data_IF_400712280749
#
_entry.id   IF_400712280749
#
_cell.length_a   1.000
_cell.length_b   1.000
_cell.length_c   1.000
_cell.angle_alpha   90.00
_cell.angle_beta   90.00
_cell.angle_gamma   90.00
#
_symmetry.space_group_name_H-M   'P 1'
#
loop_
_entity.id
_entity.type
_entity.pdbx_description
1 polymer ?
#
# COMPACT_ATOMS: atom_id res chain seq x y z
N UNK A 1 -25.73 -67.37 7.17
CA UNK A 1 -25.69 -66.34 6.18
C UNK A 1 -25.78 -65.59 7.38
N UNK A 2 -24.61 -64.30 7.14
CA UNK A 2 -24.30 -63.32 8.27
C UNK A 2 -24.13 -62.00 7.55
N UNK A 3 -25.46 -60.68 7.84
CA UNK A 3 -25.47 -60.10 7.67
C UNK A 3 -24.23 -58.94 8.20
N UNK A 4 -23.06 -58.27 7.43
CA UNK A 4 -22.60 -57.59 8.04
C UNK A 4 -22.70 -56.02 7.52
N UNK A 5 -23.45 -55.75 9.24
CA UNK A 5 -23.84 -53.98 9.04
C UNK A 5 -22.61 -53.18 8.58
N UNK A 6 -22.58 -52.45 8.06
CA UNK A 6 -21.41 -51.33 8.08
C UNK A 6 -21.94 -50.29 8.59
N UNK A 7 -21.22 -49.80 9.71
CA UNK A 7 -21.26 -48.74 10.50
C UNK A 7 -20.50 -47.23 9.43
N UNK A 8 -21.40 -46.49 9.32
CA UNK A 8 -20.55 -45.26 8.85
C UNK A 8 -20.05 -44.50 10.16
N UNK A 9 -19.08 -43.69 9.89
CA UNK A 9 -18.25 -43.59 11.20
C UNK A 9 -17.88 -42.15 10.35
N UNK A 10 -19.40 -40.96 11.47
CA UNK A 10 -19.34 -39.93 10.78
C UNK A 10 -17.86 -39.16 11.55
N UNK A 11 -17.46 -38.39 10.41
CA UNK A 11 -16.15 -37.61 11.79
C UNK A 11 -16.79 -35.97 11.60
N UNK A 12 -16.96 -35.60 13.16
CA UNK A 12 -17.08 -34.32 13.38
C UNK A 12 -16.16 -33.60 12.96
N UNK A 13 -16.28 -32.62 11.94
CA UNK A 13 -15.15 -31.75 12.08
C UNK A 13 -15.31 -30.61 13.42
N UNK A 14 -14.04 -30.90 14.00
CA UNK A 14 -14.15 -29.38 15.32
C UNK A 14 -13.91 -28.37 14.61
N UNK A 15 -14.91 -27.45 14.89
CA UNK A 15 -14.97 -26.20 14.39
C UNK A 15 -13.67 -25.59 15.57
N UNK A 16 -12.18 -25.45 15.30
CA UNK A 16 -11.64 -24.79 15.88
C UNK A 16 -12.00 -23.30 16.36
N UNK A 17 -12.59 -23.02 17.68
CA UNK A 17 -12.74 -21.94 17.88
C UNK A 17 -11.26 -20.90 17.71
N UNK A 18 -10.77 -19.94 17.01
CA UNK A 18 -10.38 -19.35 17.02
C UNK A 18 -9.92 -18.60 18.58
N UNK A 19 -9.72 -18.48 19.46
CA UNK A 19 -9.86 -18.18 20.69
C UNK A 19 -8.59 -16.88 20.39
N UNK A 20 -9.90 -15.29 20.68
CA UNK A 20 -8.34 -14.62 20.12
C UNK A 20 -7.11 -14.26 20.33
N UNK A 21 -6.18 -14.15 19.37
CA UNK A 21 -4.90 -13.94 19.42
C UNK A 21 -5.15 -12.25 19.31
N UNK A 22 -5.19 -12.04 19.80
CA UNK A 22 -4.78 -10.25 19.86
C UNK A 22 -4.22 -9.78 18.76
N UNK A 23 -4.41 -9.54 17.27
CA UNK A 23 -4.26 -8.79 16.50
C UNK A 23 -2.91 -7.89 16.95
N UNK A 24 -1.67 -7.95 17.04
CA UNK A 24 -0.98 -6.82 17.54
C UNK A 24 -1.05 -5.87 16.82
N UNK A 25 -1.40 -4.74 17.33
CA UNK A 25 -1.85 -3.39 16.74
C UNK A 25 0.23 -2.75 15.88
N UNK A 26 0.46 -3.62 15.04
CA UNK A 26 1.84 -3.24 14.19
C UNK A 26 0.87 -2.32 13.20
N UNK A 27 0.97 -0.85 12.48
CA UNK A 27 0.21 0.10 11.72
C UNK A 27 1.19 -0.70 10.20
N UNK A 28 1.75 -1.45 9.92
CA UNK A 28 2.61 -1.63 8.79
C UNK A 28 1.75 -2.38 7.94
N UNK A 29 0.81 -2.78 8.45
CA UNK A 29 -0.02 -4.05 7.16
C UNK A 29 -0.78 -3.83 6.34
N UNK A 30 -1.16 -2.31 6.05
CA UNK A 30 -2.09 -2.25 5.18
C UNK A 30 -1.52 -1.62 4.01
N UNK A 31 -0.01 -1.12 3.64
CA UNK A 31 0.44 -0.61 2.86
C UNK A 31 0.99 -1.22 2.25
N UNK A 32 1.78 -2.44 3.11
CA UNK A 32 2.85 -3.37 2.66
C UNK A 32 2.16 -4.84 2.01
N UNK A 33 1.08 -4.88 2.14
CA UNK A 33 0.04 -5.54 1.69
C UNK A 33 -0.19 -5.04 -0.11
N UNK A 34 -0.48 -4.10 -0.18
CA UNK A 34 -0.41 -3.47 -1.65
C UNK A 34 1.08 -4.14 -1.84
N UNK A 35 2.39 -4.09 -1.69
CA UNK A 35 3.49 -4.33 -2.02
C UNK A 35 3.89 -5.62 -2.58
N UNK A 36 3.37 -6.48 -1.25
CA UNK A 36 4.17 -7.90 -1.76
C UNK A 36 2.89 -8.64 -2.42
N UNK A 37 1.63 -8.50 -2.99
CA UNK A 37 0.61 -8.83 -3.45
C UNK A 37 0.47 -8.40 -5.02
N UNK A 38 0.54 -8.86 -5.83
CA UNK A 38 0.48 -8.62 -7.18
C UNK A 38 -0.97 -8.65 -7.54
N UNK A 39 -1.77 -7.45 -7.10
CA UNK A 39 -3.07 -7.22 -6.81
C UNK A 39 -3.50 -6.95 -8.13
N UNK A 40 -4.60 -7.88 -8.23
CA UNK A 40 -5.16 -7.85 -10.10
C UNK A 40 -5.98 -6.63 -10.08
N UNK A 41 -5.84 -6.00 -11.46
CA UNK A 41 -6.48 -4.67 -11.65
C UNK A 41 -8.37 -4.75 -11.54
N UNK A 42 -8.71 -5.70 -11.58
CA UNK A 42 -10.31 -5.25 -11.28
C UNK A 42 -10.29 -5.11 -9.20
N UNK A 43 -9.39 -5.60 -8.74
CA UNK A 43 -9.22 -5.88 -7.43
C UNK A 43 -8.67 -4.23 -6.64
N UNK A 44 -7.84 -3.55 -7.61
CA UNK A 44 -7.58 -2.26 -7.23
C UNK A 44 -8.30 -1.12 -7.60
N UNK A 45 -9.45 -1.32 -8.78
CA UNK A 45 -10.41 -0.95 -9.10
C UNK A 45 -11.57 -0.69 -7.48
N UNK A 46 -12.14 -1.78 -7.52
CA UNK A 46 -13.12 -2.33 -5.98
C UNK A 46 -12.27 -1.25 -4.92
N UNK A 47 -10.98 -1.68 -4.53
CA UNK A 47 -10.39 -0.63 -3.29
C UNK A 47 -10.51 0.82 -3.53
N UNK A 48 -10.21 1.04 -4.67
CA UNK A 48 -10.13 2.53 -4.85
C UNK A 48 -11.63 2.78 -5.10
N UNK A 49 -12.47 2.36 -5.38
CA UNK A 49 -14.12 2.87 -5.35
C UNK A 49 -14.50 2.43 -3.91
N UNK A 50 -14.06 1.61 -3.53
CA UNK A 50 -14.51 1.30 -1.48
C UNK A 50 -14.20 2.24 -0.72
N UNK A 51 -13.04 2.88 -0.98
CA UNK A 51 -12.07 3.48 -0.45
C UNK A 51 -11.16 2.38 0.49
N UNK A 52 -9.71 2.82 0.23
CA UNK A 52 -8.99 2.67 1.14
C UNK A 52 -9.08 2.96 3.00
N UNK A 53 -9.18 2.33 3.91
CA UNK A 53 -9.37 2.64 5.21
C UNK A 53 -7.96 4.15 5.46
N UNK A 54 -8.43 4.84 6.03
CA UNK A 54 -7.75 6.07 6.55
C UNK A 54 -6.04 5.96 7.61
N UNK A 55 -6.55 4.68 8.30
CA UNK A 55 -5.06 4.12 8.60
C UNK A 55 -3.80 3.68 8.09
N UNK A 56 -4.15 3.58 6.38
CA UNK A 56 -2.77 3.39 5.40
C UNK A 56 -2.02 4.63 6.03
N UNK A 57 -2.22 5.63 6.62
CA UNK A 57 -1.23 6.79 6.49
C UNK A 57 -0.27 6.62 7.59
N UNK A 58 -1.18 6.07 8.87
CA UNK A 58 -0.11 5.41 9.72
C UNK A 58 1.31 4.58 9.00
N UNK A 59 0.63 3.73 8.47
CA UNK A 59 1.40 2.82 7.55
C UNK A 59 2.43 3.63 6.54
N UNK A 60 2.04 4.16 5.84
CA UNK A 60 3.05 5.25 5.24
C UNK A 60 3.87 5.78 5.85
N UNK A 61 4.04 6.54 6.92
CA UNK A 61 4.19 7.37 7.86
C UNK A 61 5.62 6.58 8.05
N UNK A 62 4.48 5.18 8.68
CA UNK A 62 6.12 4.12 9.38
C UNK A 62 6.60 3.80 8.24
N UNK A 63 6.23 3.15 7.34
CA UNK A 63 7.37 2.92 6.04
C UNK A 63 8.47 4.08 5.15
N UNK A 64 8.07 4.83 5.27
CA UNK A 64 9.05 6.02 4.57
C UNK A 64 9.67 6.90 5.56
N UNK A 65 9.11 7.01 6.80
CA UNK A 65 10.05 7.52 7.93
C UNK A 65 9.95 9.25 7.20
N UNK A 66 8.58 9.68 6.91
CA UNK A 66 8.43 11.12 6.79
C UNK A 66 7.36 11.49 7.68
N UNK A 67 7.39 13.17 7.61
CA UNK A 67 6.08 13.65 8.36
C UNK A 67 4.76 12.97 8.28
N UNK A 68 4.12 12.93 9.03
CA UNK A 68 2.42 13.01 8.36
C UNK A 68 1.41 13.94 7.82
N UNK A 69 2.03 15.21 7.52
CA UNK A 69 2.02 15.94 6.83
C UNK A 69 1.91 15.71 5.35
N UNK A 70 3.57 15.58 5.46
CA UNK A 70 3.59 14.91 3.62
C UNK A 70 2.92 14.04 3.14
N UNK A 71 2.39 13.25 3.89
CA UNK A 71 1.91 11.80 3.40
C UNK A 71 0.13 12.55 3.41
N UNK A 72 -0.42 13.27 3.47
CA UNK A 72 -1.22 14.33 3.63
C UNK A 72 -1.59 15.24 2.17
N UNK A 73 -0.54 15.60 1.76
CA UNK A 73 0.22 16.38 0.77
C UNK A 73 0.16 15.33 -0.38
N UNK A 74 0.83 14.27 -0.52
CA UNK A 74 0.39 13.29 -1.19
C UNK A 74 -0.69 13.11 -1.68
N UNK A 75 -1.22 12.51 -0.52
CA UNK A 75 -3.25 12.05 -0.70
C UNK A 75 -3.76 12.88 -1.16
N UNK A 76 -3.23 14.46 -1.08
CA UNK A 76 -4.16 15.59 -0.98
C UNK A 76 -5.25 15.44 -0.38
N UNK A 77 -4.98 15.01 0.93
CA UNK A 77 -6.10 14.71 1.75
C UNK A 77 -6.20 16.10 3.09
N UNK A 78 -7.02 16.54 3.08
CA UNK A 78 -6.79 17.90 4.62
C UNK A 78 -6.83 17.64 5.89
N UNK A 79 -5.58 18.31 6.64
CA UNK A 79 -4.93 17.63 7.43
C UNK A 79 -5.95 17.27 8.82
N UNK A 80 -7.21 18.04 8.39
CA UNK A 80 -8.54 18.06 9.82
C UNK A 80 -9.10 16.60 9.40
N UNK A 81 -9.57 16.51 7.96
CA UNK A 81 -10.45 15.51 7.47
C UNK A 81 -9.65 14.48 7.74
N UNK A 82 -8.45 14.18 7.43
CA UNK A 82 -7.29 12.86 7.66
C UNK A 82 -7.25 12.68 8.94
N UNK A 83 -7.11 13.52 9.72
CA UNK A 83 -7.51 12.95 11.31
C UNK A 83 -8.13 12.37 11.44
N UNK A 84 -9.55 13.15 11.37
CA UNK A 84 -10.53 12.39 11.97
C UNK A 84 -11.33 11.32 11.37
N UNK A 85 -11.06 11.12 9.68
CA UNK A 85 -11.04 9.76 9.47
C UNK A 85 -10.39 8.99 9.57
N UNK A 86 -9.18 9.04 10.06
CA UNK A 86 -8.23 7.96 10.57
C UNK A 86 -8.27 7.76 12.59
N UNK A 87 -8.94 8.26 13.52
CA UNK A 87 -9.77 8.55 14.72
C UNK A 87 -11.21 7.87 14.17
N UNK A 88 -11.70 8.06 13.26
CA UNK A 88 -13.19 7.51 13.34
C UNK A 88 -13.05 6.16 12.25
N UNK A 89 -11.88 5.35 12.28
CA UNK A 89 -11.39 4.18 11.25
C UNK A 89 -12.45 4.07 10.06
N UNK A 90 -12.35 5.53 9.58
CA UNK A 90 -13.32 5.66 8.09
C UNK A 90 -12.45 5.43 6.84
N UNK A 91 -12.71 4.94 6.12
CA UNK A 91 -12.22 4.89 4.27
C UNK A 91 -11.55 6.20 3.93
N UNK A 92 -10.61 6.38 3.05
CA UNK A 92 -10.44 7.62 2.54
C UNK A 92 -11.66 7.66 1.37
N UNK A 93 -11.45 8.72 0.55
CA UNK A 93 -12.50 9.40 -0.51
C UNK A 93 -11.57 8.03 -2.14
N UNK A 94 -12.39 8.45 -2.99
CA UNK A 94 -11.63 7.47 -3.90
C UNK A 94 -10.74 8.08 -4.51
N UNK A 95 -10.49 9.45 -4.37
CA UNK A 95 -9.23 9.86 -4.91
C UNK A 95 -8.04 10.29 -4.21
N UNK A 96 -8.43 9.68 -2.83
CA UNK A 96 -6.99 9.38 -1.90
C UNK A 96 -6.58 7.88 -2.22
N UNK A 97 -8.00 7.29 -2.12
CA UNK A 97 -7.63 5.77 -2.25
C UNK A 97 -6.91 5.20 -3.48
N UNK A 98 -7.08 6.10 -4.65
CA UNK A 98 -5.93 6.61 -5.79
C UNK A 98 -4.90 6.55 -5.90
N UNK A 99 -4.54 7.56 -5.38
CA UNK A 99 -3.17 8.07 -4.87
C UNK A 99 -2.18 7.21 -3.83
N UNK A 100 -3.04 6.38 -2.93
CA UNK A 100 -2.66 4.86 -2.00
C UNK A 100 -2.17 4.05 -3.02
N UNK A 101 -3.02 3.64 -3.85
CA UNK A 101 -2.20 2.44 -5.17
C UNK A 101 -1.47 2.76 -5.93
N UNK A 102 -1.50 4.48 -5.94
CA UNK A 102 -0.58 4.77 -7.22
C UNK A 102 0.88 4.91 -6.12
N UNK A 103 0.74 5.70 -4.80
CA UNK A 103 2.20 5.24 -3.99
C UNK A 103 3.02 3.89 -4.13
N UNK A 104 1.88 2.80 -3.58
CA UNK A 104 2.76 1.56 -3.75
C UNK A 104 3.22 1.14 -4.91
N UNK A 105 1.82 1.68 -6.17
CA UNK A 105 2.82 0.80 -7.51
C UNK A 105 4.13 1.32 -7.46
N UNK A 106 4.00 2.67 -7.57
CA UNK A 106 5.72 3.21 -7.57
C UNK A 106 7.01 3.36 -6.88
N UNK A 107 6.45 2.26 -5.71
CA UNK A 107 6.98 2.22 -4.52
C UNK A 107 7.92 0.76 -4.61
N UNK A 108 6.95 0.34 -4.78
CA UNK A 108 7.45 -1.38 -5.74
C UNK A 108 8.12 -1.26 -6.60
N UNK A 109 7.68 -0.31 -8.00
CA UNK A 109 8.89 -0.55 -9.14
C UNK A 109 10.42 0.25 -8.28
N UNK A 110 10.24 0.92 -7.30
CA UNK A 110 11.27 1.57 -6.73
C UNK A 110 12.21 0.63 -6.35
N UNK A 111 12.03 -0.36 -5.62
CA UNK A 111 11.98 -1.32 -4.23
C UNK A 111 13.01 -2.39 -5.33
N UNK A 112 11.83 -2.18 -6.41
CA UNK A 112 12.49 -3.63 -7.95
C UNK A 112 13.77 -3.06 -8.37
N UNK A 113 13.98 -1.63 -8.79
CA UNK A 113 14.82 -0.92 -9.25
C UNK A 113 16.37 -0.86 -8.40
N UNK A 114 16.03 -0.43 -7.09
CA UNK A 114 17.20 -0.03 -6.22
C UNK A 114 17.64 -1.68 -5.19
N UNK A 115 16.92 -2.72 -5.76
CA UNK A 115 17.69 -3.75 -4.95
C UNK A 115 16.72 -4.13 -3.79
N UNK A 116 15.35 -3.08 -2.89
CA UNK A 116 14.94 -3.45 -1.71
C UNK A 116 14.42 -1.92 -0.99
N UNK A 117 13.66 -2.22 0.34
CA UNK A 117 13.29 -1.07 0.97
C UNK A 117 14.03 -0.22 1.48
N UNK A 118 14.75 0.11 1.60
CA UNK A 118 15.67 0.90 2.27
C UNK A 118 16.54 1.87 1.16
N UNK A 119 16.61 1.35 -0.22
CA UNK A 119 17.10 2.35 -1.07
C UNK A 119 15.96 2.80 -1.56
N UNK A 120 15.07 2.35 -2.36
CA UNK A 120 14.02 2.86 -2.38
C UNK A 120 13.52 4.04 -1.64
N UNK A 121 13.43 3.37 -0.51
CA UNK A 121 13.05 4.98 0.45
C UNK A 121 13.53 5.84 0.12
N UNK A 122 14.99 5.57 0.38
CA UNK A 122 15.81 6.96 0.31
C UNK A 122 15.37 7.91 -0.83
N UNK A 123 15.80 7.35 -1.61
CA UNK A 123 15.65 7.62 -3.39
C UNK A 123 14.06 8.43 -3.45
N UNK A 124 13.13 7.79 -3.03
CA UNK A 124 11.29 8.54 -3.14
C UNK A 124 11.31 9.50 -2.17
N UNK A 125 12.84 10.02 -0.83
CA UNK A 125 12.26 11.10 -0.36
C UNK A 125 13.51 12.17 -0.47
N UNK A 126 14.55 11.58 -1.39
CA UNK A 126 15.93 12.41 -1.72
C UNK A 126 15.32 13.93 -3.16
N UNK A 127 15.45 14.82 -3.10
CA UNK A 127 15.52 15.93 -3.88
C UNK A 127 16.14 15.34 -5.37
N UNK A 128 15.42 15.70 -6.35
CA UNK A 128 15.96 14.66 -7.67
C UNK A 128 16.04 15.78 -8.71
N UNK A 129 17.19 16.48 -9.34
CA UNK A 129 17.37 17.62 -10.04
C UNK A 129 16.94 16.75 -11.59
N UNK A 130 16.38 15.87 -11.94
CA UNK A 130 15.69 15.67 -13.02
C UNK A 130 13.93 15.90 -13.06
N UNK A 131 13.60 15.82 -11.29
CA UNK A 131 12.16 16.55 -11.09
C UNK A 131 12.40 17.83 -10.14
N UNK A 132 13.45 18.73 -10.80
CA UNK A 132 13.19 20.38 -10.52
C UNK A 132 13.70 20.49 -9.25
N UNK A 133 14.58 19.80 -8.28
CA UNK A 133 14.49 19.34 -7.28
C UNK A 133 13.57 18.69 -5.85
N UNK A 134 12.43 18.51 -6.96
CA UNK A 134 11.13 17.89 -5.73
C UNK A 134 11.59 16.55 -5.74
N UNK A 135 11.19 15.99 -4.44
CA UNK A 135 11.33 14.30 -4.08
C UNK A 135 10.51 13.78 -5.08
N UNK A 136 10.59 12.65 -5.51
CA UNK A 136 9.79 11.91 -6.30
C UNK A 136 8.51 11.60 -5.54
N UNK A 137 8.72 11.37 -3.98
CA UNK A 137 7.34 10.82 -3.56
C UNK A 137 6.63 12.10 -3.47
N UNK A 138 6.67 13.84 -3.28
CA UNK A 138 6.10 14.03 -3.42
C UNK A 138 5.65 14.62 -4.95
N UNK A 139 6.02 14.26 -5.89
CA UNK A 139 5.19 14.47 -7.26
C UNK A 139 4.02 13.32 -7.69
N UNK A 140 3.52 12.39 -6.90
CA UNK A 140 2.90 10.97 -6.48
C UNK A 140 1.59 11.54 -6.43
N UNK A 141 1.30 13.28 -6.10
CA UNK A 141 -0.40 13.06 -6.15
C UNK A 141 -0.66 13.91 -7.30
N UNK A 142 -0.12 13.98 -8.37
CA UNK A 142 -0.47 14.14 -9.18
C UNK A 142 -0.62 12.87 -10.54
N UNK A 143 -0.82 12.24 -11.44
CA UNK A 143 -1.04 11.20 -12.59
C UNK A 143 0.82 11.83 -13.44
N UNK A 144 0.66 13.30 -14.07
CA UNK A 144 1.79 13.84 -14.58
C UNK A 144 3.06 13.69 -13.70
N UNK A 145 3.11 14.02 -12.68
CA UNK A 145 4.43 13.95 -11.74
C UNK A 145 4.74 12.49 -11.63
N UNK A 146 3.87 11.12 -11.33
CA UNK A 146 3.87 10.06 -11.08
C UNK A 146 4.49 9.33 -12.75
N UNK A 147 4.18 9.99 -13.80
CA UNK A 147 4.77 9.11 -14.68
C UNK A 147 6.04 9.84 -14.85
N UNK A 148 6.48 10.96 -14.52
CA UNK A 148 7.95 11.35 -14.57
C UNK A 148 8.83 10.55 -13.94
N UNK A 149 7.96 10.03 -12.61
CA UNK A 149 8.78 8.91 -11.55
C UNK A 149 9.37 8.28 -12.26
N UNK A 150 8.31 7.15 -12.88
CA UNK A 150 8.38 5.91 -13.57
C UNK A 150 9.43 6.03 -14.61
N UNK A 151 8.94 7.45 -15.44
CA UNK A 151 10.27 7.63 -16.53
C UNK A 151 11.78 7.49 -15.97
N UNK A 152 11.71 8.06 -14.85
CA UNK A 152 13.12 7.91 -14.25
C UNK A 152 13.50 6.72 -13.95
N UNK A 153 12.51 5.92 -13.06
CA UNK A 153 12.83 4.28 -12.76
C UNK A 153 13.15 3.43 -13.66
N UNK A 154 12.58 3.63 -14.92
CA UNK A 154 12.94 3.04 -16.15
C UNK A 154 14.18 3.62 -16.68
N UNK A 155 14.26 4.52 -16.56
CA UNK A 155 15.42 4.81 -17.22
C UNK A 155 16.81 4.44 -16.46
N UNK A 156 16.89 4.16 -15.56
CA UNK A 156 17.07 3.82 -14.18
C UNK A 156 17.80 2.05 -14.65
N UNK A 157 16.65 1.48 -14.57
CA UNK A 157 16.67 -0.02 -14.85
C UNK A 157 17.38 -0.53 -16.29
N UNK A 158 17.17 0.70 -17.46
CA UNK A 158 17.21 -0.20 -19.04
C UNK A 158 18.46 0.66 -19.36
N UNK A 159 19.58 1.86 -18.21
CA UNK A 159 20.81 2.27 -18.98
C UNK A 159 20.41 3.42 -19.63
N UNK A 160 19.26 3.80 -19.68
CA UNK A 160 18.58 5.18 -20.62
C UNK A 160 19.39 5.85 -20.22
N UNK A 161 19.93 7.14 -21.89
CA UNK A 161 20.54 8.52 -21.37
C UNK A 161 19.68 9.13 -21.65
N UNK A 162 19.23 9.98 -20.30
CA UNK A 162 18.65 11.45 -20.70
C UNK A 162 18.85 12.37 -21.46
#
# INVERSE_FOLDING_TARGET
>A
MAKRSVKATKKKYAVSRFAGKRISRHPTFVFQAFLTKETPTAKKIELIRSGVTARVVDDMVAYFHVPKNDIFKVLRTPESTAHKLIKDNRPLDPGASERVVRVAEITKMAEDTFGGREAATQWLKTPNLALEDATPLSMLDTEPGASEVRRILFAINYGGVF
#
